data_IF_429906950291
#
_entry.id   IF_429906950291
#
_cell.length_a   1.000
_cell.length_b   1.000
_cell.length_c   1.000
_cell.angle_alpha   90.00
_cell.angle_beta   90.00
_cell.angle_gamma   90.00
#
_symmetry.space_group_name_H-M   'P 1'
#
loop_
_entity.id
_entity.type
_entity.pdbx_description
1 polymer ?
#
# COMPACT_ATOMS: atom_id res chain seq x y z
N UNK A 1 -37.40 14.10 33.08
CA UNK A 1 -36.08 14.97 33.47
C UNK A 1 -35.11 13.30 33.61
N UNK A 2 -35.09 13.09 31.87
CA UNK A 2 -34.06 11.86 32.10
C UNK A 2 -32.60 12.34 31.61
N UNK A 3 -31.55 12.19 32.65
CA UNK A 3 -30.33 12.53 32.41
C UNK A 3 -29.99 11.63 31.24
N UNK A 4 -29.07 12.87 30.58
CA UNK A 4 -28.12 12.10 29.54
C UNK A 4 -26.72 11.57 30.06
N UNK A 5 -26.55 10.33 30.28
CA UNK A 5 -25.36 9.44 30.67
C UNK A 5 -24.34 10.19 29.21
N UNK A 6 -23.08 11.31 29.71
CA UNK A 6 -22.22 10.90 28.52
C UNK A 6 -21.42 9.88 29.15
N UNK A 7 -21.35 9.14 27.58
CA UNK A 7 -20.13 8.31 27.24
C UNK A 7 -19.02 8.66 27.04
N UNK A 8 -17.98 8.69 28.28
CA UNK A 8 -16.49 9.34 28.72
C UNK A 8 -15.78 7.73 27.94
N UNK A 9 -14.94 8.29 27.50
CA UNK A 9 -13.19 7.43 26.95
C UNK A 9 -13.11 6.73 25.53
N UNK A 10 -12.21 6.86 25.08
CA UNK A 10 -11.94 6.19 24.21
C UNK A 10 -10.32 6.68 23.38
N UNK A 11 -9.15 6.71 24.25
CA UNK A 11 -8.42 6.41 23.53
C UNK A 11 -7.28 7.79 22.51
N UNK A 12 -6.07 8.21 21.77
CA UNK A 12 -6.00 9.21 21.32
C UNK A 12 -6.29 8.06 19.65
N UNK A 13 -6.87 9.23 19.21
CA UNK A 13 -7.24 8.91 17.77
C UNK A 13 -6.15 8.49 16.80
N UNK A 14 -5.13 9.63 17.38
CA UNK A 14 -3.79 9.64 16.16
C UNK A 14 -3.50 8.40 16.36
N UNK A 15 -3.28 6.99 17.37
CA UNK A 15 -2.57 5.83 17.02
C UNK A 15 -3.53 4.87 16.45
N UNK A 16 -5.00 5.38 16.87
CA UNK A 16 -5.61 4.30 15.69
C UNK A 16 -6.36 4.46 14.11
N UNK A 17 -5.62 5.76 14.18
CA UNK A 17 -5.33 6.21 12.56
C UNK A 17 -4.69 5.04 11.41
N UNK A 18 -3.14 5.53 12.60
CA UNK A 18 -2.00 4.51 11.71
C UNK A 18 -2.25 3.62 11.96
N UNK A 19 -2.60 3.00 12.98
CA UNK A 19 -3.09 1.27 13.18
C UNK A 19 -3.69 0.89 11.93
N UNK A 20 -4.77 1.43 11.95
CA UNK A 20 -6.10 1.36 10.77
C UNK A 20 -5.01 1.30 9.42
N UNK A 21 -4.55 2.30 8.75
CA UNK A 21 -3.32 2.66 7.79
C UNK A 21 -2.56 1.83 7.80
N UNK A 22 -1.72 0.90 8.36
CA UNK A 22 -1.07 0.09 8.92
C UNK A 22 -1.72 -1.40 8.27
N UNK A 23 -3.13 -1.42 9.07
CA UNK A 23 -4.06 -2.89 8.08
C UNK A 23 -4.24 -2.77 6.81
N UNK A 24 -4.84 -1.63 6.53
CA UNK A 24 -5.08 -1.61 5.29
C UNK A 24 -4.00 -1.32 4.58
N UNK A 25 -2.69 -1.26 4.56
CA UNK A 25 -1.53 -1.53 3.81
C UNK A 25 -1.10 -2.80 3.84
N UNK A 26 -1.18 -3.39 4.61
CA UNK A 26 -0.71 -5.43 5.06
C UNK A 26 -1.76 -5.66 4.41
N UNK A 27 -3.25 -5.63 4.27
CA UNK A 27 -3.97 -6.42 4.02
C UNK A 27 -4.42 -6.28 2.37
N UNK A 28 -3.88 -4.91 1.58
CA UNK A 28 -3.26 -4.76 0.47
C UNK A 28 -2.44 -5.20 -0.09
N UNK A 29 -1.02 -5.55 0.48
CA UNK A 29 -0.10 -5.87 0.15
C UNK A 29 -0.47 -7.71 0.00
N UNK A 30 -0.93 -8.63 1.19
CA UNK A 30 -0.91 -9.88 1.14
C UNK A 30 -2.54 -10.07 0.07
N UNK A 31 -3.22 -9.65 -0.57
CA UNK A 31 -4.09 -9.83 -1.71
C UNK A 31 -3.83 -9.46 -2.75
N UNK A 32 -2.47 -8.38 -3.55
CA UNK A 32 -1.72 -8.07 -4.51
C UNK A 32 -0.77 -9.30 -4.53
N UNK A 33 0.12 -9.91 -2.98
CA UNK A 33 0.94 -11.37 -3.58
C UNK A 33 0.19 -12.19 -3.38
N UNK A 34 -1.64 -12.49 -3.60
CA UNK A 34 -1.58 -13.56 -4.08
C UNK A 34 -2.20 -13.86 -5.10
N UNK A 35 -2.26 -12.46 -5.74
CA UNK A 35 -2.68 -12.26 -7.30
C UNK A 35 -1.66 -12.85 -8.24
N UNK A 36 -0.14 -12.44 -7.73
CA UNK A 36 0.54 -12.63 -7.77
C UNK A 36 1.32 -13.87 -8.87
N UNK A 37 0.85 -15.28 -7.47
CA UNK A 37 0.98 -16.26 -7.82
C UNK A 37 -0.62 -16.73 -8.56
N UNK A 38 -1.75 -16.39 -8.14
CA UNK A 38 -2.53 -17.00 -8.87
C UNK A 38 -3.11 -16.03 -10.07
N UNK A 39 -2.83 -16.21 -11.33
CA UNK A 39 -3.58 -14.96 -12.35
C UNK A 39 -4.74 -15.42 -12.43
N UNK A 40 -5.40 -16.44 -12.57
CA UNK A 40 -6.81 -16.91 -13.09
C UNK A 40 -7.46 -16.44 -11.27
N UNK A 41 -8.81 -15.66 -12.40
CA UNK A 41 -9.72 -14.86 -11.42
C UNK A 41 -10.16 -15.65 -10.56
N UNK A 42 -10.67 -16.65 -10.83
CA UNK A 42 -11.68 -17.73 -9.98
C UNK A 42 -10.97 -18.01 -9.09
N UNK A 43 -9.61 -18.49 -9.04
CA UNK A 43 -9.27 -19.22 -7.97
C UNK A 43 -8.85 -18.46 -7.08
N UNK A 44 -7.80 -16.76 -7.66
CA UNK A 44 -7.71 -16.07 -6.87
C UNK A 44 -9.03 -15.44 -5.75
N UNK A 45 -10.18 -15.62 -6.14
CA UNK A 45 -11.19 -15.05 -5.28
C UNK A 45 -11.15 -15.70 -4.16
N UNK A 46 -11.07 -17.04 -4.36
CA UNK A 46 -11.49 -17.96 -3.04
C UNK A 46 -10.32 -17.47 -1.71
N UNK A 47 -8.95 -17.28 -2.32
CA UNK A 47 -7.90 -16.92 -1.83
C UNK A 47 -8.06 -15.74 -1.23
N UNK A 48 -8.51 -14.77 -2.13
CA UNK A 48 -8.88 -13.26 -1.21
C UNK A 48 -9.83 -12.98 -0.36
N UNK A 49 -11.35 -14.31 -0.33
CA UNK A 49 -12.57 -14.50 0.51
C UNK A 49 -11.80 -15.11 2.21
N UNK A 50 -10.95 -15.68 1.70
CA UNK A 50 -9.74 -16.49 2.90
C UNK A 50 -9.16 -15.26 3.38
N UNK A 51 -7.92 -14.73 3.21
CA UNK A 51 -7.62 -13.47 3.71
C UNK A 51 -8.53 -12.85 4.22
N UNK A 52 -9.48 -12.33 3.68
CA UNK A 52 -10.72 -11.46 4.42
C UNK A 52 -11.25 -11.64 5.50
N UNK A 53 -11.63 -13.31 5.68
CA UNK A 53 -11.83 -13.83 7.03
C UNK A 53 -11.03 -13.96 7.91
N UNK A 54 -9.62 -14.48 7.53
CA UNK A 54 -8.55 -14.26 8.42
C UNK A 54 -8.77 -13.03 8.96
N UNK A 55 -8.52 -11.98 8.52
CA UNK A 55 -8.68 -10.35 8.75
C UNK A 55 -9.46 -10.11 9.61
N UNK A 56 -11.23 -10.21 9.62
CA UNK A 56 -12.20 -10.40 10.36
C UNK A 56 -12.27 -11.27 11.52
N UNK A 57 -11.89 -12.33 11.70
CA UNK A 57 -11.87 -13.24 12.63
C UNK A 57 -10.51 -11.99 13.60
N UNK A 58 -9.46 -11.53 13.27
CA UNK A 58 -9.31 -10.66 14.28
C UNK A 58 -8.86 -9.29 14.65
N UNK A 59 -10.60 -9.03 13.90
CA UNK A 59 -10.71 -7.74 13.89
C UNK A 59 -10.89 -6.70 15.81
N UNK A 60 -11.30 -7.92 16.17
CA UNK A 60 -11.54 -7.35 17.78
C UNK A 60 -10.26 -7.18 18.71
N UNK A 61 -9.34 -7.74 18.45
CA UNK A 61 -8.34 -7.94 19.40
C UNK A 61 -7.76 -6.61 20.09
N UNK A 62 -8.57 -6.79 21.41
CA UNK A 62 -7.79 -5.41 22.09
C UNK A 62 -6.33 -5.55 22.98
N UNK A 63 -6.08 -6.56 23.23
CA UNK A 63 -4.71 -7.08 23.70
C UNK A 63 -3.63 -6.38 22.91
N UNK A 64 -2.95 -5.09 23.27
CA UNK A 64 -1.97 -4.75 22.66
C UNK A 64 -0.53 -5.80 22.06
N UNK A 65 -0.54 -6.76 22.73
CA UNK A 65 0.80 -7.83 22.66
C UNK A 65 0.41 -8.83 21.68
N UNK A 66 -0.71 -9.41 21.56
CA UNK A 66 -1.17 -10.11 21.03
C UNK A 66 -1.58 -9.74 19.74
N UNK A 67 -2.19 -8.29 19.30
CA UNK A 67 -2.20 -7.73 18.36
C UNK A 67 -0.63 -7.72 17.56
N UNK A 68 0.44 -7.26 18.58
CA UNK A 68 2.02 -6.85 17.85
C UNK A 68 2.37 -8.31 17.23
N UNK A 69 1.85 -9.34 18.06
CA UNK A 69 2.22 -10.95 17.43
C UNK A 69 1.68 -11.42 16.26
N UNK A 70 0.51 -11.22 16.29
CA UNK A 70 -0.58 -11.22 14.98
C UNK A 70 0.02 -10.51 13.60
N UNK A 71 0.31 -9.26 14.09
CA UNK A 71 1.02 -8.58 13.10
C UNK A 71 2.48 -9.07 12.61
N UNK A 72 3.31 -9.54 13.44
CA UNK A 72 4.79 -9.85 12.92
C UNK A 72 4.49 -11.50 12.17
N UNK A 73 3.49 -11.94 12.59
CA UNK A 73 3.22 -13.29 12.19
C UNK A 73 2.51 -13.27 11.10
N UNK A 74 1.67 -12.28 10.38
CA UNK A 74 1.16 -11.91 9.14
C UNK A 74 2.51 -11.43 7.85
N UNK A 75 3.61 -10.54 8.27
CA UNK A 75 4.72 -9.97 8.32
C UNK A 75 5.44 -11.19 7.60
N UNK A 76 5.60 -11.67 8.62
CA UNK A 76 6.84 -13.02 8.56
C UNK A 76 6.19 -14.32 7.63
N UNK A 77 4.97 -14.48 7.42
CA UNK A 77 3.95 -15.30 6.10
C UNK A 77 4.00 -14.59 4.82
N UNK A 78 4.08 -13.15 4.59
CA UNK A 78 4.01 -12.15 3.85
C UNK A 78 5.13 -12.26 2.78
N UNK A 79 6.14 -12.32 3.70
CA UNK A 79 8.02 -12.45 3.66
C UNK A 79 8.43 -13.92 2.95
N UNK A 80 7.63 -14.37 3.90
CA UNK A 80 7.94 -15.99 3.11
C UNK A 80 7.63 -16.60 1.82
N UNK A 81 6.36 -16.26 1.39
CA UNK A 81 5.59 -16.28 0.45
C UNK A 81 5.53 -15.05 -0.21
N UNK A 82 6.09 -14.49 -0.34
CA UNK A 82 6.51 -13.37 -1.60
C UNK A 82 6.70 -13.67 -2.95
N UNK A 83 5.92 -13.55 -3.80
CA UNK A 83 6.72 -13.92 -5.38
C UNK A 83 7.94 -12.97 -5.30
N UNK A 84 8.67 -13.63 -6.15
CA UNK A 84 9.85 -13.12 -6.85
C UNK A 84 10.08 -12.20 -7.79
N UNK A 85 9.04 -11.98 -8.69
CA UNK A 85 8.84 -11.09 -10.02
C UNK A 85 7.27 -10.72 -9.29
N UNK A 86 7.17 -9.90 -8.67
CA UNK A 86 5.48 -9.23 -8.75
C UNK A 86 5.36 -8.59 -9.45
N UNK A 87 4.09 -8.19 -10.47
CA UNK A 87 3.48 -7.54 -11.02
C UNK A 87 3.52 -6.02 -10.59
N UNK A 88 4.16 -5.19 -12.04
CA UNK A 88 4.53 -3.94 -11.90
C UNK A 88 3.47 -3.22 -13.25
N UNK A 89 3.01 -2.17 -12.84
CA UNK A 89 2.05 -1.59 -13.96
C UNK A 89 3.39 -1.03 -15.09
N UNK A 90 3.77 -0.92 -16.38
CA UNK A 90 4.02 -0.75 -17.26
C UNK A 90 4.37 0.35 -16.92
N UNK A 91 3.80 1.74 -16.74
CA UNK A 91 4.34 3.13 -15.77
C UNK A 91 4.53 3.33 -14.59
N UNK A 92 4.83 2.23 -13.78
CA UNK A 92 5.30 2.75 -12.57
C UNK A 92 6.81 2.46 -12.67
N UNK A 93 7.05 3.02 -11.95
CA UNK A 93 8.62 2.62 -11.24
C UNK A 93 9.00 0.75 -11.39
N UNK A 94 10.60 0.78 -12.00
CA UNK A 94 10.79 -0.84 -12.65
C UNK A 94 9.63 -1.82 -13.30
N UNK A 95 8.84 -0.53 -14.19
CA UNK A 95 7.75 -1.11 -15.38
C UNK A 95 8.48 -0.90 -16.37
N UNK A 96 7.96 -1.98 -17.30
CA UNK A 96 8.58 -2.42 -18.56
C UNK A 96 8.49 -0.87 -19.84
N UNK A 97 7.17 0.24 -19.10
CA UNK A 97 7.51 1.46 -19.73
C UNK A 97 8.01 2.54 -18.74
N UNK A 98 8.66 2.50 -17.77
CA UNK A 98 9.02 3.71 -17.05
C UNK A 98 9.83 4.50 -17.90
N UNK A 99 9.95 5.76 -17.59
CA UNK A 99 10.83 6.78 -17.91
C UNK A 99 11.02 6.46 -19.31
N UNK A 100 10.21 5.94 -20.20
CA UNK A 100 10.27 5.65 -21.94
C UNK A 100 10.42 7.28 -22.89
N UNK A 101 9.69 8.34 -21.96
CA UNK A 101 9.14 9.32 -23.19
C UNK A 101 8.84 10.10 -21.47
N UNK A 102 10.17 10.69 -21.05
CA UNK A 102 9.94 11.53 -20.28
C UNK A 102 10.29 12.76 -20.58
N UNK A 103 9.30 14.04 -20.84
CA UNK A 103 9.27 15.71 -21.35
C UNK A 103 10.79 15.75 -20.86
N UNK A 104 11.61 16.57 -21.92
CA UNK A 104 12.89 17.47 -21.32
C UNK A 104 12.61 18.13 -21.07
N UNK A 105 13.52 18.52 -19.79
CA UNK A 105 13.23 19.77 -18.83
C UNK A 105 13.45 21.09 -20.08
N UNK A 106 11.99 21.71 -19.83
CA UNK A 106 12.15 22.80 -20.34
C UNK A 106 13.37 23.76 -20.13
N UNK A 107 13.87 24.40 -20.75
CA UNK A 107 14.70 25.92 -20.19
C UNK A 107 14.33 26.74 -20.31
N UNK A 108 14.79 27.34 -18.79
CA UNK A 108 13.61 28.60 -18.58
C UNK A 108 14.21 29.86 -19.77
N UNK A 109 13.16 30.84 -19.76
CA UNK A 109 13.72 31.95 -21.18
C UNK A 109 15.14 32.34 -21.04
N UNK A 110 15.75 32.58 -19.45
CA UNK A 110 16.84 32.80 -19.58
C UNK A 110 18.22 31.66 -20.26
N UNK A 111 17.75 30.35 -19.91
CA UNK A 111 18.62 29.57 -20.04
C UNK A 111 18.60 29.31 -21.55
N UNK A 112 17.28 29.23 -22.40
CA UNK A 112 17.27 29.73 -23.91
C UNK A 112 17.83 30.37 -24.09
N UNK A 113 17.89 32.16 -24.03
CA UNK A 113 18.52 32.76 -24.51
C UNK A 113 20.02 32.99 -24.79
N UNK A 114 20.48 32.27 -23.65
CA UNK A 114 22.50 31.77 -23.84
C UNK A 114 22.34 30.98 -24.45
N UNK A 115 21.61 29.72 -24.14
CA UNK A 115 21.69 28.33 -24.98
C UNK A 115 21.88 29.00 -26.66
N UNK A 116 21.05 29.90 -27.14
CA UNK A 116 20.75 30.58 -28.61
C UNK A 116 21.73 31.67 -28.70
N UNK A 117 22.27 32.00 -28.09
CA UNK A 117 23.88 32.98 -28.28
C UNK A 117 25.05 32.69 -29.29
N UNK A 118 25.38 31.14 -28.94
CA UNK A 118 26.11 30.70 -29.26
C UNK A 118 26.05 29.32 -30.50
N UNK A 119 24.71 29.74 -31.06
CA UNK A 119 24.03 29.41 -32.33
C UNK A 119 24.76 30.22 -33.52
N UNK A 120 25.64 30.26 -33.79
CA UNK A 120 25.81 31.66 -35.30
C UNK A 120 26.11 30.95 -36.24
N UNK A 121 24.83 30.95 -36.94
CA UNK A 121 24.34 30.62 -38.54
C UNK A 121 23.91 31.91 -38.98
#
# INVERSE_FOLDING_TARGET
MFATVARESGASTAFSALHKQYVTNLYRRMLRNSLNWNVRRDLWRADAQRIRADFEHNRNVTNPRELAALLQRAEAHLENYAHPDPYKPPTYVEGTKWERNLPPRLFTDEEKAESLKDQHV
#
